data_IF_504667955881
#
_entry.id   IF_504667955881
#
_cell.length_a   1.000
_cell.length_b   1.000
_cell.length_c   1.000
_cell.angle_alpha   90.00
_cell.angle_beta   90.00
_cell.angle_gamma   90.00
#
_symmetry.space_group_name_H-M   'P 1'
#
loop_
_entity.id
_entity.type
_entity.pdbx_description
1 polymer ?
#
# COMPACT_ATOMS: atom_id res chain seq x y z
N UNK A 1 0.64 -5.76 -18.81
CA UNK A 1 2.31 -4.91 -18.73
C UNK A 1 2.05 -4.22 -17.11
N UNK A 2 3.01 -4.67 -16.49
CA UNK A 2 3.33 -4.41 -15.05
C UNK A 2 3.79 -2.43 -15.21
N UNK A 3 2.65 -1.93 -14.67
CA UNK A 3 2.42 -0.89 -13.96
C UNK A 3 3.22 -0.31 -12.57
N UNK A 4 3.58 0.36 -12.76
CA UNK A 4 4.00 1.46 -10.94
C UNK A 4 3.50 2.46 -10.72
N UNK A 5 2.68 2.84 -9.34
CA UNK A 5 2.72 4.39 -8.94
C UNK A 5 3.12 4.34 -7.56
N UNK A 6 3.16 5.61 -6.66
CA UNK A 6 3.34 5.60 -5.88
C UNK A 6 3.01 6.63 -4.66
N UNK A 7 2.65 6.82 -3.37
CA UNK A 7 2.17 7.82 -2.75
C UNK A 7 2.95 7.76 -1.90
N UNK A 8 3.26 9.75 -1.33
CA UNK A 8 3.69 10.13 0.16
C UNK A 8 2.58 9.89 0.53
N UNK A 9 2.70 9.55 1.70
CA UNK A 9 1.72 9.85 2.93
C UNK A 9 2.69 10.09 4.63
N UNK A 10 2.00 11.46 5.13
CA UNK A 10 2.41 11.76 5.95
C UNK A 10 2.12 11.28 7.33
N UNK A 11 2.54 11.00 8.68
CA UNK A 11 1.25 10.28 9.63
C UNK A 11 2.15 10.94 10.78
N UNK A 12 1.27 11.60 12.28
CA UNK A 12 1.84 12.05 13.36
C UNK A 12 2.03 10.59 14.23
N UNK A 13 2.93 10.50 15.40
CA UNK A 13 2.65 9.34 16.36
C UNK A 13 2.09 8.57 17.09
N UNK A 14 1.71 7.67 16.62
CA UNK A 14 0.03 6.54 17.04
C UNK A 14 -0.93 7.14 16.08
N UNK A 15 -1.08 7.51 15.04
CA UNK A 15 -1.92 7.65 13.88
C UNK A 15 -1.17 7.01 12.80
N UNK A 16 -2.44 6.15 12.28
CA UNK A 16 -2.66 5.77 10.96
C UNK A 16 -3.29 6.88 9.90
N UNK A 17 -2.68 6.93 8.61
CA UNK A 17 -3.22 7.60 7.54
C UNK A 17 -2.98 6.48 6.32
N UNK A 18 -4.06 6.96 5.51
CA UNK A 18 -4.34 6.09 4.29
C UNK A 18 -4.57 7.11 3.27
N UNK A 19 -4.02 6.74 1.84
CA UNK A 19 -4.53 7.35 0.47
C UNK A 19 -5.10 6.41 -0.38
N UNK A 20 -5.40 6.81 -1.68
CA UNK A 20 -6.49 6.12 -2.28
C UNK A 20 -5.12 5.82 -3.68
N UNK A 21 -4.77 4.34 -3.48
CA UNK A 21 -3.39 4.69 -4.50
C UNK A 21 -4.03 3.69 -5.65
N UNK A 22 -5.06 2.70 -5.97
CA UNK A 22 -5.87 2.04 -7.39
C UNK A 22 -7.21 2.13 -6.94
N UNK A 23 -7.80 2.29 -8.57
CA UNK A 23 -9.19 2.40 -8.38
C UNK A 23 -9.61 1.29 -9.61
N UNK A 24 -10.45 0.66 -9.31
CA UNK A 24 -11.40 -0.29 -10.60
C UNK A 24 -11.59 0.82 -11.21
N UNK A 25 -11.45 -0.12 -12.68
CA UNK A 25 -12.23 0.88 -13.63
C UNK A 25 -13.05 0.53 -14.35
N UNK A 26 -14.12 0.80 -15.29
CA UNK A 26 -14.81 0.19 -16.01
C UNK A 26 -14.23 -0.44 -17.19
N UNK A 27 -14.54 -1.79 -17.64
CA UNK A 27 -13.75 -2.02 -18.80
C UNK A 27 -12.15 -2.49 -18.90
N UNK A 28 -11.60 -2.14 -17.41
CA UNK A 28 -10.16 -2.08 -16.86
C UNK A 28 -10.13 -3.68 -15.75
N UNK A 29 -9.30 -4.54 -16.30
CA UNK A 29 -8.81 -5.49 -14.94
C UNK A 29 -8.08 -5.39 -14.56
N UNK A 30 -7.62 -4.49 -13.79
CA UNK A 30 -6.76 -4.37 -12.84
C UNK A 30 -6.31 -5.12 -11.66
N UNK A 31 -5.31 -5.78 -11.15
CA UNK A 31 -4.52 -6.50 -10.20
C UNK A 31 -3.51 -6.21 -9.78
N UNK A 32 -3.32 -5.58 -8.68
CA UNK A 32 -2.29 -5.40 -7.85
C UNK A 32 -1.41 -6.82 -7.10
N UNK A 33 0.09 -6.34 -7.75
CA UNK A 33 0.65 -7.58 -7.84
C UNK A 33 1.94 -7.15 -7.15
N UNK A 34 2.17 -6.40 -6.86
CA UNK A 34 3.27 -5.88 -5.38
C UNK A 34 2.87 -4.49 -4.73
N UNK A 35 3.34 -4.71 -3.39
CA UNK A 35 3.16 -3.39 -2.67
C UNK A 35 4.79 -3.30 -2.00
N UNK A 36 5.41 -2.45 -1.64
CA UNK A 36 6.80 -1.91 -1.79
C UNK A 36 6.92 -1.00 -1.06
N UNK A 37 7.94 -1.23 0.15
CA UNK A 37 8.52 0.30 1.23
C UNK A 37 9.88 0.55 1.05
N UNK A 38 10.03 1.68 1.38
CA UNK A 38 11.55 2.47 1.34
C UNK A 38 12.01 2.45 2.91
N UNK A 39 11.01 2.34 3.67
CA UNK A 39 11.66 2.50 4.92
C UNK A 39 11.11 1.00 5.80
N UNK A 40 11.42 0.28 6.63
CA UNK A 40 11.86 -0.91 7.31
C UNK A 40 11.88 -0.82 8.92
N UNK A 41 11.11 -0.18 9.86
CA UNK A 41 11.23 0.02 11.08
C UNK A 41 10.17 -1.42 11.35
N UNK A 42 10.26 -1.54 13.09
CA UNK A 42 10.10 -3.11 13.64
C UNK A 42 7.89 -2.00 14.40
N UNK A 43 8.11 -0.24 14.31
CA UNK A 43 7.24 0.22 15.29
C UNK A 43 6.17 0.71 14.08
N UNK A 44 6.30 0.97 13.43
CA UNK A 44 5.01 1.36 12.47
C UNK A 44 4.57 0.02 11.61
N UNK A 45 3.31 -0.18 10.97
CA UNK A 45 2.77 -0.82 10.39
C UNK A 45 2.61 -0.24 8.81
N UNK A 46 2.21 -1.41 7.89
CA UNK A 46 1.97 -1.08 6.71
C UNK A 46 0.38 -1.97 6.35
N UNK A 47 -0.54 -0.95 6.15
CA UNK A 47 -2.23 -1.02 5.74
C UNK A 47 -2.34 -1.42 4.61
N UNK A 48 -3.45 -2.22 4.30
CA UNK A 48 -3.63 -2.32 2.88
C UNK A 48 -5.02 -2.16 3.15
N UNK A 49 -6.23 -1.70 2.49
CA UNK A 49 -7.96 -1.55 2.60
C UNK A 49 -8.25 -1.89 1.03
N UNK A 50 -9.06 -2.65 0.84
CA UNK A 50 -10.29 -2.99 -0.25
C UNK A 50 -11.59 -2.55 -0.11
N UNK A 51 -12.70 -1.51 0.08
CA UNK A 51 -13.81 -0.36 0.20
C UNK A 51 -13.85 -1.08 1.77
N UNK A 52 -13.01 -0.29 2.50
CA UNK A 52 -12.97 -0.01 4.03
C UNK A 52 -12.88 -1.56 4.41
N UNK A 53 -12.06 -2.90 4.14
CA UNK A 53 -12.16 -3.67 4.54
C UNK A 53 -10.29 -3.96 4.56
N UNK A 54 -9.60 -4.03 5.85
CA UNK A 54 -8.35 -4.16 5.90
C UNK A 54 -7.67 -5.28 5.64
N UNK A 55 -6.88 -5.93 4.99
CA UNK A 55 -6.73 -7.30 4.60
C UNK A 55 -4.70 -7.46 4.58
N UNK A 56 -4.24 -6.13 4.99
CA UNK A 56 -3.19 -6.32 5.18
C UNK A 56 -2.97 -5.24 6.42
N UNK A 57 -2.36 -5.68 7.44
CA UNK A 57 -2.21 -5.05 8.57
C UNK A 57 -1.06 -5.79 9.30
N UNK A 58 0.49 -5.33 9.39
CA UNK A 58 1.84 -6.19 9.34
C UNK A 58 2.65 -5.41 9.37
N UNK A 59 4.21 -5.35 10.30
CA UNK A 59 5.13 -4.35 10.74
C UNK A 59 6.10 -4.06 9.19
N UNK A 60 6.62 -2.85 9.13
CA UNK A 60 7.04 -2.59 8.01
C UNK A 60 8.47 -3.41 7.88
N UNK A 61 8.91 -3.95 9.32
CA UNK A 61 10.59 -4.90 8.97
C UNK A 61 10.17 -5.93 8.14
N UNK A 62 9.04 -6.72 8.13
CA UNK A 62 8.75 -7.49 7.04
C UNK A 62 8.93 -7.67 6.20
N UNK A 63 9.31 -6.41 5.20
CA UNK A 63 10.02 -6.20 4.28
C UNK A 63 11.47 -5.44 4.94
N UNK A 64 12.07 -5.17 3.28
CA UNK A 64 13.78 -5.45 3.90
C UNK A 64 14.56 -4.33 2.77
N UNK A 65 15.51 -4.02 2.22
CA UNK A 65 15.67 -3.76 1.54
C UNK A 65 16.40 -4.97 0.47
N UNK A 66 16.71 -6.30 0.98
CA UNK A 66 16.72 -7.34 -0.18
C UNK A 66 15.62 -7.97 -0.45
N UNK A 67 14.57 -7.71 -0.06
CA UNK A 67 13.09 -8.03 0.18
C UNK A 67 12.18 -6.79 0.08
N UNK A 68 11.85 -6.04 -1.05
CA UNK A 68 11.54 -5.12 -0.54
C UNK A 68 9.82 -5.20 -0.92
N UNK A 69 9.52 -5.94 -1.73
CA UNK A 69 8.11 -6.38 -2.28
C UNK A 69 7.34 -6.94 -1.78
N UNK A 70 6.71 -6.95 -0.49
CA UNK A 70 4.97 -7.72 -0.83
C UNK A 70 4.44 -7.92 -1.57
N UNK A 71 4.40 -9.36 -2.23
CA UNK A 71 3.94 -9.73 -3.05
C UNK A 71 2.01 -10.01 -2.97
N UNK A 72 1.58 -9.55 -3.80
CA UNK A 72 -0.01 -9.55 -3.92
C UNK A 72 -0.87 -10.37 -5.09
N UNK A 73 -1.82 -10.51 -5.02
CA UNK A 73 -3.07 -10.70 -5.90
C UNK A 73 -3.86 -10.50 -5.77
N UNK A 74 -4.27 -8.94 -5.87
CA UNK A 74 -5.68 -8.27 -5.27
C UNK A 74 -5.97 -7.80 -6.56
N UNK A 75 -7.00 -8.67 -7.06
CA UNK A 75 -7.92 -7.76 -8.27
C UNK A 75 -9.23 -6.67 -7.86
N UNK A 76 -9.03 -5.20 -8.42
CA UNK A 76 -9.89 -4.24 -8.38
C UNK A 76 -11.02 -4.40 -9.34
N UNK A 77 -12.10 -4.79 -9.49
CA UNK A 77 -13.45 -4.40 -10.02
C UNK A 77 -13.98 -3.07 -10.30
N UNK A 78 -14.89 -2.69 -11.05
CA UNK A 78 -15.51 -1.69 -11.38
C UNK A 78 -15.82 -1.23 -10.27
N UNK A 79 -15.92 0.17 -9.53
CA UNK A 79 -16.10 0.78 -8.24
C UNK A 79 -15.88 0.65 -6.88
N UNK A 80 -14.36 -0.51 -7.18
CA UNK A 80 -14.04 -0.97 -6.21
C UNK A 80 -12.49 0.17 -5.64
N UNK A 81 -12.15 0.66 -4.74
CA UNK A 81 -10.92 1.40 -4.34
C UNK A 81 -10.12 0.63 -3.76
N UNK A 82 -8.77 0.46 -3.69
CA UNK A 82 -7.93 0.06 -3.04
C UNK A 82 -7.50 1.15 -2.10
N UNK A 83 -6.98 1.79 -0.73
CA UNK A 83 -5.81 2.35 -0.56
C UNK A 83 -5.17 1.57 0.65
N UNK A 84 -3.93 2.78 0.45
CA UNK A 84 -2.88 2.11 1.48
C UNK A 84 -2.26 3.00 2.31
N UNK A 85 -1.71 2.38 3.16
CA UNK A 85 -1.49 3.41 4.48
C UNK A 85 -0.62 2.67 5.15
N UNK A 86 0.11 3.74 6.03
CA UNK A 86 0.84 3.43 7.10
C UNK A 86 0.65 4.21 8.53
N UNK A 87 0.46 3.20 9.67
CA UNK A 87 0.30 3.48 10.96
C UNK A 87 1.96 3.84 11.92
N UNK A 88 2.15 5.16 12.30
CA UNK A 88 3.27 5.61 12.84
C UNK A 88 3.36 4.92 13.90
N UNK A 89 4.24 4.70 14.16
CA UNK A 89 5.03 4.11 15.90
C UNK A 89 6.19 5.01 16.05
N UNK A 90 6.96 5.53 15.50
CA UNK A 90 8.34 6.28 15.79
C UNK A 90 8.44 7.67 16.90
N UNK A 91 7.12 7.82 17.30
CA UNK A 91 7.32 8.86 18.07
C UNK A 91 7.09 10.03 17.65
N UNK A 92 7.20 10.57 16.95
CA UNK A 92 7.30 11.75 16.08
C UNK A 92 6.60 11.39 14.82
N UNK A 93 6.11 12.89 13.89
CA UNK A 93 5.90 12.92 12.89
C UNK A 93 6.49 12.43 11.77
N UNK A 94 6.02 11.63 10.62
CA UNK A 94 7.20 10.82 10.03
C UNK A 94 6.31 10.68 8.46
N UNK A 95 7.25 10.43 7.44
CA UNK A 95 6.60 10.61 5.61
C UNK A 95 7.41 9.61 5.59
N UNK A 96 6.47 8.42 4.96
CA UNK A 96 6.46 7.48 4.27
C UNK A 96 6.29 7.21 2.44
N UNK A 97 7.08 6.44 1.78
CA UNK A 97 6.94 6.84 0.69
C UNK A 97 6.52 4.96 0.31
N UNK A 98 4.83 4.87 -0.32
CA UNK A 98 4.70 3.65 -0.66
C UNK A 98 4.51 3.33 -1.92
N UNK A 99 4.99 2.35 -3.06
CA UNK A 99 4.66 2.08 -4.24
C UNK A 99 4.05 0.75 -4.38
N UNK A 100 3.26 0.87 -4.97
CA UNK A 100 2.50 -0.40 -6.12
C UNK A 100 2.37 -0.93 -7.09
N UNK A 101 2.68 -2.13 -7.79
CA UNK A 101 3.32 -2.97 -9.01
C UNK A 101 2.14 -3.42 -9.12
N UNK A 102 0.93 -3.20 -10.69
CA UNK A 102 -0.51 -3.53 -10.83
C UNK A 102 0.23 -3.41 -12.50
N UNK A 103 -0.90 -5.06 -12.55
CA UNK A 103 -1.24 -5.25 -14.19
C UNK A 103 -2.18 -5.14 -14.41
N UNK A 104 -2.37 -4.24 -15.89
CA UNK A 104 -4.13 -3.60 -16.27
C UNK A 104 -3.83 -4.14 -17.48
N UNK A 105 -5.43 -5.00 -17.79
CA UNK A 105 -5.48 -5.42 -18.95
C UNK A 105 -6.87 -4.87 -19.70
N UNK A 106 -7.37 -5.12 -20.81
CA UNK A 106 -8.69 -4.37 -21.02
C UNK A 106 -8.16 -3.05 -22.15
#
# INVERSE_FOLDING_TARGET
MLKWKRVSITAGDGVEETEVILIGMAGKNRVIKHVALSVHDAVSRLVVYRDAEQFVDVPMNVLTDESPFLPMDLPLIEGQFCNIGFYNGTGGEDTVVITIGYTETG
#
